data_IF_561112687496
#
_entry.id   IF_561112687496
#
_cell.length_a   1.000
_cell.length_b   1.000
_cell.length_c   1.000
_cell.angle_alpha   90.00
_cell.angle_beta   90.00
_cell.angle_gamma   90.00
#
_symmetry.space_group_name_H-M   'P 1'
#
loop_
_entity.id
_entity.type
_entity.pdbx_description
1 polymer ?
#
# COMPACT_ATOMS: atom_id res chain seq x y z
N UNK A 1 -6.01 -19.18 11.39
CA UNK A 1 -6.22 -18.82 11.10
C UNK A 1 -6.82 -18.02 10.68
N UNK A 2 -6.65 -17.95 10.95
CA UNK A 2 -6.91 -16.40 10.19
C UNK A 2 -6.82 -16.29 8.94
N UNK A 3 -7.40 -16.71 8.75
CA UNK A 3 -7.14 -16.23 7.58
C UNK A 3 -6.93 -15.60 7.10
N UNK A 4 -6.40 -15.84 7.09
CA UNK A 4 -5.79 -14.93 6.07
C UNK A 4 -6.28 -13.99 4.99
N UNK A 5 -7.63 -12.65 5.44
CA UNK A 5 -8.20 -11.97 4.60
C UNK A 5 -7.35 -11.62 3.58
N UNK A 6 -5.59 -11.70 3.20
CA UNK A 6 -4.96 -11.07 2.66
C UNK A 6 -5.24 -12.19 1.14
N UNK A 7 -5.14 -13.38 1.66
CA UNK A 7 -5.39 -14.18 0.34
C UNK A 7 -6.47 -14.39 -0.18
N UNK A 8 -7.45 -13.49 0.03
CA UNK A 8 -9.12 -13.23 -0.80
C UNK A 8 -8.92 -12.16 -1.82
N UNK A 9 -7.23 -11.43 -1.77
CA UNK A 9 -7.32 -10.19 -2.97
C UNK A 9 -5.85 -10.35 -3.49
N UNK A 10 -5.89 -9.75 -4.77
CA UNK A 10 -4.88 -9.81 -5.62
C UNK A 10 -3.54 -9.10 -5.08
N UNK A 11 -2.36 -9.80 -4.63
CA UNK A 11 -1.32 -9.15 -4.18
C UNK A 11 -0.96 -7.99 -5.51
N UNK A 12 -0.47 -6.87 -5.06
CA UNK A 12 0.08 -6.00 -6.06
C UNK A 12 2.12 -5.83 -5.82
N UNK A 13 2.57 -5.92 -6.92
CA UNK A 13 3.89 -5.74 -7.02
C UNK A 13 3.80 -3.98 -6.36
N UNK A 14 5.26 -4.14 -6.11
CA UNK A 14 5.85 -2.66 -6.28
C UNK A 14 5.12 -1.69 -7.30
N UNK A 15 5.95 -2.31 -8.22
CA UNK A 15 5.58 -1.46 -9.25
C UNK A 15 4.12 -1.04 -9.47
N UNK A 16 3.37 -2.11 -9.50
CA UNK A 16 1.68 -1.61 -9.60
C UNK A 16 1.31 -1.09 -8.69
N UNK A 17 1.36 -1.07 -7.09
CA UNK A 17 1.41 -0.07 -6.15
C UNK A 17 1.79 1.53 -6.77
N UNK A 18 3.06 1.36 -7.01
CA UNK A 18 3.16 2.80 -7.21
C UNK A 18 2.63 3.13 -7.83
N UNK A 19 2.19 2.46 -9.38
CA UNK A 19 1.45 3.09 -10.44
C UNK A 19 -0.23 3.26 -9.66
N UNK A 20 -0.16 2.45 -9.04
CA UNK A 20 -1.43 2.67 -8.49
C UNK A 20 -1.75 4.12 -7.45
N UNK A 21 -0.38 4.68 -7.17
CA UNK A 21 -0.58 5.91 -6.18
C UNK A 21 -0.14 6.74 -6.78
N UNK A 22 0.21 6.93 -8.00
CA UNK A 22 0.86 7.36 -9.06
C UNK A 22 2.32 8.12 -8.48
N UNK A 23 3.04 7.62 -8.04
CA UNK A 23 4.30 8.18 -7.71
C UNK A 23 5.17 7.06 -8.20
N UNK A 24 6.55 7.71 -8.21
CA UNK A 24 8.17 6.50 -8.57
C UNK A 24 8.58 5.57 -7.05
N UNK A 25 8.98 4.46 -7.71
CA UNK A 25 9.06 3.63 -7.47
C UNK A 25 10.07 3.78 -5.61
N UNK A 26 10.81 4.75 -6.23
CA UNK A 26 11.54 4.97 -5.32
C UNK A 26 11.15 6.04 -3.90
N UNK A 27 9.47 6.33 -4.59
CA UNK A 27 8.55 7.03 -3.57
C UNK A 27 8.15 6.35 -2.76
N UNK A 28 7.96 5.11 -3.43
CA UNK A 28 6.90 4.07 -2.89
C UNK A 28 7.95 3.47 -2.01
N UNK A 29 8.91 2.79 -1.71
CA UNK A 29 10.09 2.38 -0.91
C UNK A 29 10.28 3.23 0.45
N UNK A 30 10.64 4.71 -0.13
CA UNK A 30 10.22 5.32 0.86
C UNK A 30 9.16 5.35 2.10
N UNK A 31 8.14 5.51 2.12
CA UNK A 31 6.77 5.66 2.16
C UNK A 31 6.57 4.07 2.54
N UNK A 32 7.47 3.43 2.61
CA UNK A 32 7.55 1.94 3.13
C UNK A 32 8.01 2.33 4.57
N UNK A 33 9.37 2.83 3.74
CA UNK A 33 10.27 2.72 5.09
C UNK A 33 10.15 3.67 6.23
N UNK A 34 9.64 4.97 6.01
CA UNK A 34 9.58 5.94 6.71
C UNK A 34 7.87 6.46 7.32
N UNK A 35 6.57 6.40 6.32
CA UNK A 35 5.99 6.66 6.79
C UNK A 35 4.30 4.90 7.29
N UNK A 36 5.17 3.94 7.29
CA UNK A 36 4.81 2.98 7.32
C UNK A 36 3.31 2.61 6.30
N UNK A 37 3.74 2.84 5.16
CA UNK A 37 2.92 2.34 3.89
C UNK A 37 2.63 0.98 4.51
N UNK A 38 1.46 0.18 4.25
CA UNK A 38 1.52 -1.35 4.94
C UNK A 38 1.38 -1.75 3.56
N UNK A 39 2.08 -3.41 3.68
CA UNK A 39 2.93 -4.37 3.01
C UNK A 39 2.84 -5.34 3.07
N UNK A 40 3.22 -6.30 2.39
CA UNK A 40 3.00 -7.75 2.86
C UNK A 40 5.03 -8.14 2.39
N UNK A 41 5.45 -8.79 2.91
CA UNK A 41 7.35 -8.97 2.84
C UNK A 41 7.30 -10.86 2.34
N UNK A 42 7.38 -10.53 1.21
CA UNK A 42 7.26 -12.43 0.32
C UNK A 42 9.12 -12.77 0.32
N UNK A 43 9.85 -13.52 1.13
CA UNK A 43 11.12 -14.26 0.96
C UNK A 43 11.72 -12.80 1.41
N UNK A 44 12.82 -12.86 0.92
CA UNK A 44 13.90 -11.99 0.96
C UNK A 44 13.58 -10.51 0.68
N UNK A 45 13.36 -10.06 -0.44
CA UNK A 45 12.99 -8.71 -0.89
C UNK A 45 11.88 -8.79 -1.89
N UNK A 46 10.78 -9.37 -1.69
CA UNK A 46 9.60 -9.21 -1.97
C UNK A 46 8.45 -8.77 -1.65
N UNK A 47 8.12 -7.28 -1.73
CA UNK A 47 7.30 -6.92 -1.73
C UNK A 47 5.98 -6.66 -1.85
N UNK A 48 4.96 -6.83 -1.51
CA UNK A 48 3.84 -6.91 -2.15
C UNK A 48 2.56 -5.93 -1.27
N UNK A 49 1.37 -5.55 -1.62
CA UNK A 49 0.71 -4.87 -1.42
C UNK A 49 -1.14 -4.90 -1.73
N UNK A 50 -1.91 -4.71 -0.93
CA UNK A 50 -3.22 -4.80 -0.93
C UNK A 50 -3.84 -3.44 -1.42
N UNK A 51 -4.72 -3.25 -1.99
CA UNK A 51 -5.52 -2.70 -2.48
C UNK A 51 -6.10 -1.68 -1.59
N UNK A 52 -6.36 -2.65 -0.42
CA UNK A 52 -7.73 -2.02 0.35
C UNK A 52 -6.64 -1.64 1.69
N UNK A 53 -5.27 -2.01 2.00
CA UNK A 53 -4.39 -1.66 2.67
C UNK A 53 -4.18 -0.10 2.16
N UNK A 54 -3.74 0.03 0.83
CA UNK A 54 -3.34 0.87 0.47
C UNK A 54 -4.59 2.33 0.27
N UNK A 55 -6.05 2.00 0.01
CA UNK A 55 -6.79 2.80 0.37
C UNK A 55 -7.06 3.51 1.36
N UNK A 56 -6.85 2.30 2.62
CA UNK A 56 -6.74 2.77 4.02
C UNK A 56 -5.96 3.69 4.41
N UNK A 57 -4.80 3.31 3.90
CA UNK A 57 -3.57 4.55 4.20
C UNK A 57 -3.77 5.64 3.67
N UNK A 58 -4.16 5.88 2.33
CA UNK A 58 -4.40 7.11 1.78
C UNK A 58 -5.58 7.75 2.21
N UNK A 59 -6.56 7.25 2.87
CA UNK A 59 -7.57 7.63 3.44
C UNK A 59 -7.33 8.47 4.64
N UNK A 60 -6.33 7.56 5.48
CA UNK A 60 -5.46 7.81 7.04
C UNK A 60 -4.48 9.13 6.57
N UNK A 61 -3.99 9.87 5.54
CA UNK A 61 -3.28 10.67 4.98
C UNK A 61 -3.63 11.70 4.49
N UNK A 62 -4.63 11.51 4.25
CA UNK A 62 -5.46 12.73 3.26
C UNK A 62 -5.85 14.11 4.43
N UNK A 63 -5.05 15.46 3.48
CA UNK A 63 -5.52 16.54 4.16
C UNK A 63 -5.79 17.44 4.13
N UNK A 64 -6.49 18.52 4.21
CA UNK A 64 -7.33 19.22 3.68
C UNK A 64 -8.59 19.09 3.88
N UNK A 65 -9.57 20.15 2.86
CA UNK A 65 -11.05 19.79 2.96
C UNK A 65 -11.17 18.83 1.78
N UNK A 66 -11.24 17.75 1.44
CA UNK A 66 -11.84 17.00 0.84
C UNK A 66 -12.68 16.26 1.36
N UNK A 67 -13.39 16.45 2.20
CA UNK A 67 -14.24 15.96 2.63
C UNK A 67 -15.24 16.59 2.49
N UNK A 68 -16.17 16.75 1.77
CA UNK A 68 -17.14 17.51 1.43
C UNK A 68 -17.66 17.45 1.12
N UNK A 69 -18.12 16.78 1.34
CA UNK A 69 -18.85 16.68 0.93
C UNK A 69 -19.16 16.54 1.18
#
# INVERSE_FOLDING_TARGET
MPDAPILTESLMTADEAARLLHVPRSTLYELVRSRGLPHVRIGDRGLRFTRSDLESWVSEHTYGTRRRR
#
